data_IF_695749552004
#
_entry.id   IF_695749552004
#
_cell.length_a   1.000
_cell.length_b   1.000
_cell.length_c   1.000
_cell.angle_alpha   90.00
_cell.angle_beta   90.00
_cell.angle_gamma   90.00
#
_symmetry.space_group_name_H-M   'P 1'
#
loop_
_entity.id
_entity.type
_entity.pdbx_description
1 polymer ?
#
# COMPACT_ATOMS: atom_id res chain seq x y z
N UNK A 1 -41.37 -7.99 15.16
CA UNK A 1 -40.81 -8.14 13.47
C UNK A 1 -39.40 -7.47 13.69
N UNK A 2 -39.23 -6.32 14.39
CA UNK A 2 -37.87 -5.43 14.93
C UNK A 2 -36.84 -5.76 15.30
N UNK A 3 -37.51 -6.37 16.08
CA UNK A 3 -36.16 -6.72 17.44
C UNK A 3 -35.72 -8.09 17.21
N UNK A 4 -36.38 -9.05 16.27
CA UNK A 4 -35.91 -10.36 15.48
C UNK A 4 -34.56 -9.30 14.80
N UNK A 5 -35.09 -8.49 13.88
CA UNK A 5 -33.95 -8.04 12.09
C UNK A 5 -32.73 -7.58 13.13
N UNK A 6 -32.95 -6.99 14.11
CA UNK A 6 -31.98 -6.32 14.85
C UNK A 6 -30.89 -7.51 15.34
N UNK A 7 -31.43 -8.64 16.01
CA UNK A 7 -30.99 -9.19 16.49
C UNK A 7 -29.81 -10.38 15.31
N UNK A 8 -30.71 -10.20 14.72
CA UNK A 8 -30.20 -11.01 13.41
C UNK A 8 -28.99 -9.99 12.74
N UNK A 9 -28.61 -9.09 12.36
CA UNK A 9 -28.02 -8.29 11.95
C UNK A 9 -26.80 -8.22 12.86
N UNK A 10 -27.13 -8.20 14.33
CA UNK A 10 -25.99 -8.00 15.67
C UNK A 10 -24.82 -9.65 15.33
N UNK A 11 -25.97 -10.69 15.63
CA UNK A 11 -25.55 -11.90 15.17
C UNK A 11 -24.65 -12.24 13.73
N UNK A 12 -25.20 -11.40 12.28
CA UNK A 12 -24.02 -11.72 11.46
C UNK A 12 -23.36 -10.93 11.52
N UNK A 13 -22.63 -9.00 12.12
CA UNK A 13 -22.18 -8.48 11.94
C UNK A 13 -20.70 -9.39 13.14
N UNK A 14 -21.01 -9.80 14.20
CA UNK A 14 -20.16 -10.63 15.11
C UNK A 14 -19.33 -11.95 14.69
N UNK A 15 -20.75 -12.55 13.51
CA UNK A 15 -19.80 -13.76 13.20
C UNK A 15 -19.40 -12.88 11.87
N UNK A 16 -19.02 -11.83 11.25
CA UNK A 16 -18.29 -11.45 10.47
C UNK A 16 -17.05 -10.58 11.20
N UNK A 17 -17.00 -10.34 12.25
CA UNK A 17 -15.64 -10.26 13.06
C UNK A 17 -15.32 -11.10 13.30
N UNK A 18 -16.21 -11.48 13.99
CA UNK A 18 -15.27 -13.30 14.24
C UNK A 18 -14.21 -13.43 13.51
N UNK A 19 -14.61 -14.25 12.21
CA UNK A 19 -14.55 -14.38 11.22
C UNK A 19 -13.42 -13.90 10.80
N UNK A 20 -13.11 -12.52 10.70
CA UNK A 20 -12.09 -11.80 10.46
C UNK A 20 -10.72 -11.66 10.85
N UNK A 21 -11.30 -11.86 12.61
CA UNK A 21 -10.56 -11.78 13.68
C UNK A 21 -9.20 -13.09 13.90
N UNK A 22 -10.21 -14.57 13.50
CA UNK A 22 -9.53 -15.64 13.05
C UNK A 22 -8.64 -15.68 12.08
N UNK A 23 -9.39 -15.69 10.84
CA UNK A 23 -8.55 -15.39 9.29
C UNK A 23 -7.03 -14.86 9.89
N UNK A 24 -7.04 -13.72 10.42
CA UNK A 24 -6.07 -12.49 11.09
C UNK A 24 -5.07 -13.51 12.33
N UNK A 25 -5.57 -14.56 12.85
CA UNK A 25 -4.55 -14.96 13.86
C UNK A 25 -4.33 -16.43 12.72
N UNK A 26 -4.95 -17.08 11.97
CA UNK A 26 -4.53 -18.06 11.35
C UNK A 26 -3.18 -18.12 10.34
N UNK A 27 -3.26 -16.26 9.97
CA UNK A 27 -2.24 -15.81 9.28
C UNK A 27 -0.97 -15.37 9.89
N UNK A 28 -1.08 -15.14 11.24
CA UNK A 28 0.19 -14.71 12.44
C UNK A 28 1.25 -16.29 12.44
N UNK A 29 0.66 -17.36 12.34
CA UNK A 29 1.44 -18.80 12.73
C UNK A 29 2.27 -19.02 11.90
N UNK A 30 3.20 -18.29 10.81
CA UNK A 30 4.09 -18.79 9.78
C UNK A 30 5.09 -18.55 10.86
N UNK A 31 6.02 -19.97 10.42
CA UNK A 31 7.50 -20.06 11.35
C UNK A 31 8.71 -19.56 10.69
N UNK A 32 8.69 -19.25 9.24
CA UNK A 32 9.42 -18.35 8.59
C UNK A 32 8.35 -17.52 7.33
N UNK A 33 8.83 -16.39 6.99
CA UNK A 33 8.70 -15.02 6.06
C UNK A 33 9.31 -15.67 5.05
N UNK A 34 9.28 -16.15 3.78
CA UNK A 34 9.20 -16.34 2.35
C UNK A 34 9.10 -15.25 1.89
N UNK A 35 9.10 -13.82 1.68
CA UNK A 35 8.84 -12.65 0.97
C UNK A 35 9.27 -12.28 -0.53
N UNK A 36 8.27 -12.07 -1.46
CA UNK A 36 8.87 -10.75 -2.36
C UNK A 36 8.70 -9.60 -2.18
N UNK A 37 9.40 -8.54 -2.89
CA UNK A 37 8.83 -6.85 -3.47
C UNK A 37 8.38 -7.19 -4.55
N UNK A 38 7.00 -6.62 -4.45
CA UNK A 38 6.59 -6.43 -5.79
C UNK A 38 5.64 -5.01 -5.83
N UNK A 39 6.40 -4.39 -6.98
CA UNK A 39 5.91 -3.18 -7.78
C UNK A 39 4.89 -3.35 -8.72
N UNK A 40 3.94 -2.36 -9.22
CA UNK A 40 3.40 -2.11 -10.27
C UNK A 40 3.30 -1.01 -11.17
N UNK A 41 4.45 -0.47 -11.30
CA UNK A 41 4.67 0.37 -12.21
C UNK A 41 5.19 0.22 -13.59
N UNK A 42 5.84 -0.87 -14.07
CA UNK A 42 6.16 -1.24 -14.85
C UNK A 42 5.38 -1.50 -16.28
N UNK A 43 5.68 -1.39 -17.47
CA UNK A 43 4.31 -1.50 -18.03
C UNK A 43 3.94 -3.12 -18.31
N UNK A 44 4.49 -3.87 -18.39
CA UNK A 44 4.07 -5.22 -18.16
C UNK A 44 2.74 -5.67 -17.19
N UNK A 45 2.17 -4.65 -16.36
CA UNK A 45 1.07 -4.54 -15.40
C UNK A 45 -0.23 -3.93 -16.56
N UNK A 46 -1.10 -4.64 -16.84
CA UNK A 46 -2.40 -3.92 -17.25
C UNK A 46 -3.16 -2.78 -17.24
N UNK A 47 -3.04 -1.49 -17.56
CA UNK A 47 -4.55 -0.58 -17.08
C UNK A 47 -5.30 -0.91 -17.52
N UNK A 48 -5.64 -2.18 -17.79
CA UNK A 48 -7.35 -2.61 -18.10
C UNK A 48 -7.70 -3.08 -16.89
N UNK A 49 -8.59 -3.55 -15.59
CA UNK A 49 -8.90 -3.50 -14.59
C UNK A 49 -8.76 -5.48 -14.89
N UNK A 50 -9.65 -5.92 -16.13
CA UNK A 50 -9.69 -7.66 -16.12
C UNK A 50 -8.70 -7.88 -16.43
N UNK A 51 -8.03 -7.71 -16.94
CA UNK A 51 -6.41 -8.14 -17.57
C UNK A 51 -5.70 -8.28 -16.50
N UNK A 52 -5.60 -6.87 -15.69
CA UNK A 52 -4.79 -6.54 -14.55
C UNK A 52 -4.80 -7.99 -13.63
N UNK A 53 -6.19 -8.26 -13.20
CA UNK A 53 -6.18 -8.97 -12.31
C UNK A 53 -5.89 -10.60 -12.75
N UNK A 54 -6.47 -10.68 -14.49
CA UNK A 54 -5.93 -12.08 -14.46
C UNK A 54 -4.06 -12.44 -14.20
N UNK A 55 -3.48 -11.47 -14.57
CA UNK A 55 -2.28 -10.90 -14.19
C UNK A 55 -1.26 -11.67 -13.07
N UNK A 56 -2.69 -10.86 -11.82
CA UNK A 56 -2.60 -11.15 -10.48
C UNK A 56 -2.63 -12.53 -10.43
N UNK A 57 -3.58 -12.67 -10.40
CA UNK A 57 -4.38 -14.81 -9.98
C UNK A 57 -3.38 -15.46 -10.66
N UNK A 58 -2.50 -15.50 -11.41
CA UNK A 58 -1.88 -15.95 -12.10
C UNK A 58 -0.20 -16.06 -11.51
N UNK A 59 -0.03 -14.72 -11.16
CA UNK A 59 0.76 -14.42 -10.10
C UNK A 59 0.68 -15.25 -8.74
N UNK A 60 -0.09 -15.01 -7.84
CA UNK A 60 -0.55 -15.31 -6.90
C UNK A 60 -0.87 -16.95 -6.94
N UNK A 61 -1.33 -17.58 -7.96
CA UNK A 61 -0.81 -19.04 -8.25
C UNK A 61 0.51 -19.65 -7.75
N UNK A 62 1.60 -18.69 -9.17
CA UNK A 62 2.71 -19.32 -8.88
C UNK A 62 3.24 -18.99 -7.83
N UNK A 63 3.22 -18.10 -6.73
CA UNK A 63 3.77 -17.62 -5.82
C UNK A 63 3.49 -18.80 -4.67
N UNK A 64 2.36 -18.86 -4.65
CA UNK A 64 1.57 -19.93 -3.91
C UNK A 64 2.57 -21.47 -4.34
N UNK A 65 2.34 -21.88 -5.65
CA UNK A 65 2.89 -23.27 -6.18
C UNK A 65 4.19 -23.38 -5.38
N UNK A 66 5.43 -21.92 -5.39
CA UNK A 66 6.46 -21.98 -5.34
C UNK A 66 6.86 -21.68 -3.98
N UNK A 67 5.91 -21.61 -2.87
CA UNK A 67 6.14 -21.62 -1.03
C UNK A 67 6.50 -20.46 -0.87
N UNK A 68 6.23 -18.95 -1.96
CA UNK A 68 6.24 -17.85 -1.13
C UNK A 68 4.66 -17.36 -0.36
N UNK A 69 5.18 -17.04 0.81
CA UNK A 69 3.78 -17.06 1.73
C UNK A 69 3.84 -15.43 2.41
N UNK A 70 4.82 -14.18 1.35
CA UNK A 70 4.38 -12.91 1.95
C UNK A 70 4.57 -12.26 0.94
N UNK A 71 4.22 -10.97 0.64
CA UNK A 71 4.22 -9.53 -0.57
C UNK A 71 4.43 -8.37 0.33
N UNK A 72 5.71 -7.81 -0.07
CA UNK A 72 6.12 -6.87 0.12
C UNK A 72 5.63 -5.85 -0.99
N UNK A 73 4.14 -5.36 -1.18
CA UNK A 73 3.19 -4.37 -2.30
C UNK A 73 3.52 -3.08 -2.19
N UNK A 74 4.00 -2.65 -3.28
CA UNK A 74 3.86 -1.10 -3.86
C UNK A 74 2.90 -0.59 -3.09
N UNK A 75 2.29 0.39 -2.02
CA UNK A 75 1.16 0.84 -2.36
C UNK A 75 1.62 2.87 -2.59
N UNK A 76 2.68 2.86 -2.29
CA UNK A 76 3.29 4.27 -2.89
C UNK A 76 4.69 4.53 -3.20
N UNK A 77 5.14 4.89 -4.82
CA UNK A 77 5.91 4.76 -5.22
C UNK A 77 6.67 6.45 -4.78
N UNK A 78 8.10 6.29 -5.40
CA UNK A 78 9.07 7.58 -5.10
C UNK A 78 8.72 8.61 -5.78
N UNK A 79 7.76 8.54 -6.71
CA UNK A 79 7.30 9.59 -7.81
C UNK A 79 5.82 10.83 -7.11
N UNK A 80 5.33 10.26 -5.80
CA UNK A 80 4.37 10.43 -4.72
C UNK A 80 2.80 10.12 -5.52
N UNK A 81 3.21 8.57 -6.72
CA UNK A 81 1.50 8.43 -6.56
C UNK A 81 1.35 7.32 -5.90
N UNK A 82 -0.14 6.63 -5.28
CA UNK A 82 -0.52 5.62 -5.12
C UNK A 82 -0.84 4.57 -5.83
N UNK A 83 -1.34 3.32 -5.75
CA UNK A 83 -1.50 2.20 -5.75
C UNK A 83 -2.66 2.01 -5.48
N UNK A 84 -3.65 2.70 -4.90
CA UNK A 84 -4.50 2.66 -3.73
C UNK A 84 -5.43 3.81 -3.93
N UNK A 85 -6.53 3.57 -3.90
CA UNK A 85 -7.79 4.77 -3.70
C UNK A 85 -7.11 5.72 -2.30
N UNK A 86 -6.35 6.81 -2.47
CA UNK A 86 -6.19 7.71 -1.58
C UNK A 86 -6.60 8.69 -1.50
N UNK A 87 -7.33 9.65 -0.43
CA UNK A 87 -7.18 11.21 0.08
C UNK A 87 -6.31 12.19 0.33
N UNK A 88 -5.20 11.49 0.17
CA UNK A 88 -3.86 12.40 0.70
C UNK A 88 -2.89 12.65 -0.49
N UNK A 89 -2.68 11.74 -1.74
CA UNK A 89 -2.00 11.42 -2.71
C UNK A 89 -2.38 11.04 -4.14
N UNK A 90 -2.10 11.49 -5.51
CA UNK A 90 -3.16 10.71 -5.77
C UNK A 90 -2.74 9.33 -6.68
N UNK A 91 -4.03 9.17 -7.06
CA UNK A 91 -3.70 7.50 -7.42
C UNK A 91 -3.08 7.80 -8.63
N UNK A 92 -2.18 6.74 -8.95
CA UNK A 92 -0.93 6.95 -10.20
C UNK A 92 -1.66 6.53 -11.61
N UNK A 93 -1.30 7.53 -12.62
CA UNK A 93 -2.54 7.67 -13.89
C UNK A 93 -2.41 6.43 -14.36
N UNK A 94 -2.06 5.48 -14.35
CA UNK A 94 -2.46 4.41 -14.89
C UNK A 94 -3.57 3.34 -14.25
N UNK A 95 -3.75 3.95 -13.70
CA UNK A 95 -4.98 3.11 -13.12
C UNK A 95 -5.77 4.22 -12.78
N UNK A 96 -7.56 3.66 -12.90
CA UNK A 96 -8.79 4.27 -12.43
C UNK A 96 -9.59 4.04 -11.35
N UNK A 97 -8.97 2.39 -10.83
CA UNK A 97 -9.56 1.59 -9.39
C UNK A 97 -8.61 1.69 -8.41
N UNK A 98 -8.65 0.51 -7.38
CA UNK A 98 -7.88 0.44 -6.41
C UNK A 98 -6.92 -0.85 -6.60
N UNK A 99 -5.84 -0.78 -7.00
CA UNK A 99 -4.94 -2.30 -7.37
C UNK A 99 -5.05 -2.81 -5.85
N UNK A 100 -4.57 -2.07 -4.43
CA UNK A 100 -4.05 -2.48 -3.41
C UNK A 100 -5.54 -3.30 -2.89
N UNK A 101 -7.01 -3.02 -3.19
CA UNK A 101 -7.68 -3.66 -2.45
C UNK A 101 -7.63 -4.93 -3.26
N UNK A 102 -7.57 -5.13 -4.45
CA UNK A 102 -7.14 -6.16 -4.96
C UNK A 102 -6.69 -7.56 -4.94
N UNK A 103 -5.02 -6.95 -4.37
CA UNK A 103 -4.19 -7.52 -4.02
C UNK A 103 -4.42 -8.36 -2.46
N UNK A 104 -5.08 -7.42 -1.72
CA UNK A 104 -5.39 -7.93 -0.23
C UNK A 104 -6.09 -8.81 -0.11
N UNK A 105 -7.39 -8.30 -1.21
CA UNK A 105 -8.52 -9.55 -1.40
C UNK A 105 -7.84 -10.87 -1.56
N UNK A 106 -7.24 -11.08 -2.86
CA UNK A 106 -7.02 -11.84 -4.05
C UNK A 106 -5.36 -12.73 -2.46
N UNK A 107 -5.05 -12.23 -1.55
CA UNK A 107 -4.08 -13.08 -1.06
C UNK A 107 -4.53 -14.07 -0.10
N UNK A 108 -5.76 -13.23 0.47
CA UNK A 108 -6.73 -14.65 1.27
C UNK A 108 -6.90 -15.41 0.82
N UNK A 109 -7.25 -15.84 -0.56
CA UNK A 109 -7.62 -16.94 -1.06
C UNK A 109 -6.30 -18.53 -1.45
N UNK A 110 -5.03 -17.61 -1.23
CA UNK A 110 -3.59 -18.43 -1.41
C UNK A 110 -3.03 -17.97 0.17
N UNK A 111 -3.67 -17.65 1.40
CA UNK A 111 -3.03 -17.76 2.34
C UNK A 111 -1.52 -17.20 2.39
N UNK A 112 -1.35 -16.06 1.29
CA UNK A 112 -0.26 -14.97 1.26
C UNK A 112 -0.94 -13.60 2.49
N UNK A 113 0.69 -13.17 3.09
CA UNK A 113 0.72 -11.84 3.45
C UNK A 113 1.05 -11.30 2.76
N UNK A 114 0.24 -10.02 3.18
CA UNK A 114 0.54 -8.56 2.48
C UNK A 114 1.28 -7.15 3.87
N UNK A 115 1.97 -7.16 3.24
CA UNK A 115 2.82 -5.94 4.18
C UNK A 115 2.85 -5.39 2.76
N UNK A 116 2.48 -4.07 3.12
CA UNK A 116 2.61 -2.73 1.88
C UNK A 116 3.79 -1.78 2.31
N UNK A 117 4.55 -2.16 1.07
CA UNK A 117 5.48 -1.07 0.81
C UNK A 117 5.43 0.62 0.81
N UNK A 118 5.67 1.49 1.33
CA UNK A 118 5.57 3.04 1.10
C UNK A 118 7.15 3.42 1.17
N UNK A 119 7.02 4.35 -0.05
CA UNK A 119 8.42 5.31 -0.36
C UNK A 119 8.31 6.83 0.46
N UNK A 120 8.56 6.55 1.70
CA UNK A 120 8.43 7.83 2.99
C UNK A 120 8.63 8.83 2.40
N UNK A 121 9.95 9.26 2.19
CA UNK A 121 10.35 10.78 2.00
C UNK A 121 10.39 11.22 0.57
N UNK A 122 10.36 10.16 -0.38
CA UNK A 122 10.67 10.28 -1.94
C UNK A 122 9.11 10.89 -2.14
N UNK A 123 8.93 12.00 -3.25
CA UNK A 123 8.31 12.84 -3.48
C UNK A 123 8.17 13.43 -5.16
N UNK A 124 8.84 12.74 -5.49
CA UNK A 124 9.31 13.13 -6.97
C UNK A 124 10.41 12.27 -7.66
N UNK A 125 11.21 12.08 -6.60
CA UNK A 125 12.78 11.30 -6.82
C UNK A 125 13.78 12.37 -7.27
N UNK A 126 13.54 12.71 -8.89
CA UNK A 126 14.85 13.45 -9.43
C UNK A 126 14.11 15.16 -9.72
N UNK A 127 12.84 15.48 -9.67
CA UNK A 127 11.72 16.32 -9.67
C UNK A 127 10.68 16.58 -8.55
N UNK A 128 10.46 17.69 -8.06
CA UNK A 128 9.56 17.31 -7.50
C UNK A 128 8.00 16.88 -7.87
N UNK A 129 7.29 16.06 -7.18
CA UNK A 129 6.20 16.17 -7.45
C UNK A 129 4.84 17.10 -7.54
N UNK A 130 3.62 17.13 -8.08
CA UNK A 130 3.15 18.02 -8.23
C UNK A 130 2.54 18.75 -7.02
N UNK A 131 2.72 17.61 -5.86
CA UNK A 131 2.19 18.35 -4.23
C UNK A 131 3.80 19.09 -3.83
N UNK A 132 4.38 18.02 -3.34
CA UNK A 132 5.89 19.09 -3.18
C UNK A 132 6.52 20.41 -3.97
N UNK A 133 5.89 20.42 -5.16
CA UNK A 133 6.23 21.28 -6.22
C UNK A 133 5.04 22.72 -5.05
N UNK A 134 3.68 22.43 -4.38
CA UNK A 134 3.33 23.41 -4.07
C UNK A 134 3.69 23.62 -2.48
N UNK A 135 4.66 22.41 -1.72
CA UNK A 135 5.05 22.63 -0.45
C UNK A 135 6.67 22.78 -0.53
N UNK A 136 6.78 23.70 -1.01
CA UNK A 136 8.61 24.25 -1.54
C UNK A 136 9.42 24.65 -0.08
N UNK A 137 9.08 24.27 1.04
CA UNK A 137 9.32 25.21 1.96
C UNK A 137 9.93 23.49 2.68
N UNK A 138 9.00 22.61 2.70
CA UNK A 138 9.41 21.27 3.30
C UNK A 138 10.29 20.25 2.28
N UNK A 139 10.81 21.02 1.15
CA UNK A 139 11.60 19.72 0.08
C UNK A 139 13.17 20.23 0.75
N UNK A 140 13.57 19.26 0.23
CA UNK A 140 15.11 19.20 0.39
C UNK A 140 15.77 19.77 -0.68
N UNK A 141 16.49 20.56 -0.58
CA UNK A 141 17.84 20.70 -1.46
C UNK A 141 18.90 20.32 -2.58
N UNK A 142 19.24 20.48 -3.46
CA UNK A 142 20.99 20.17 -3.92
C UNK A 142 21.69 21.35 -3.33
N UNK A 143 22.75 20.92 -3.69
CA UNK A 143 24.25 21.98 -3.08
C UNK A 143 23.90 23.25 -3.98
N UNK A 144 22.96 23.67 -5.11
CA UNK A 144 22.75 24.29 -5.85
C UNK A 144 21.65 25.41 -4.99
N UNK A 145 21.17 24.66 -3.93
CA UNK A 145 19.49 25.66 -3.55
C UNK A 145 18.23 25.16 -4.61
N UNK A 146 18.62 24.50 -5.44
CA UNK A 146 17.29 23.90 -6.36
C UNK A 146 16.70 22.78 -5.44
N UNK A 147 15.17 23.01 -5.34
CA UNK A 147 14.45 21.93 -4.60
C UNK A 147 14.06 20.63 -5.39
N UNK A 148 14.58 19.61 -4.51
CA UNK A 148 14.91 18.25 -5.17
C UNK A 148 13.22 17.42 -4.89
N UNK A 149 13.35 16.41 -5.66
CA UNK A 149 12.30 15.11 -5.41
C UNK A 149 12.21 14.89 -4.19
N UNK A 150 12.24 15.42 -2.65
CA UNK A 150 12.39 14.70 -1.17
C UNK A 150 12.01 15.72 -0.52
N UNK A 151 11.30 15.14 0.40
CA UNK A 151 10.62 16.02 1.47
C UNK A 151 11.93 16.36 2.99
N UNK A 152 12.06 17.12 3.63
CA UNK A 152 12.88 17.22 5.12
C UNK A 152 12.36 16.77 6.02
N UNK A 153 12.93 15.43 6.83
CA UNK A 153 12.62 14.22 7.44
C UNK A 153 12.45 15.51 8.86
N UNK A 154 12.98 16.17 8.75
CA UNK A 154 13.19 17.81 10.06
C UNK A 154 12.02 18.23 10.52
N UNK A 155 11.26 18.44 8.63
CA UNK A 155 10.06 19.42 8.91
C UNK A 155 8.78 18.68 9.37
N UNK A 156 7.79 18.72 10.22
CA UNK A 156 6.75 18.22 10.65
C UNK A 156 5.53 18.08 9.91
N UNK A 157 4.94 19.22 9.21
CA UNK A 157 4.37 18.48 7.96
C UNK A 157 5.02 17.44 6.95
N UNK A 158 5.97 16.98 6.55
CA UNK A 158 6.70 15.73 5.88
C UNK A 158 6.83 14.48 6.65
N UNK A 159 6.53 14.77 8.13
CA UNK A 159 6.09 13.68 9.07
C UNK A 159 4.70 13.47 9.15
N UNK A 160 4.31 14.10 9.38
CA UNK A 160 2.85 14.19 9.45
C UNK A 160 1.86 13.68 7.72
N UNK A 161 2.34 13.85 6.84
CA UNK A 161 2.21 13.59 5.74
C UNK A 161 2.31 12.05 5.32
N UNK A 162 3.48 11.43 5.78
CA UNK A 162 3.84 10.35 6.04
C UNK A 162 2.93 8.99 7.04
N UNK A 163 2.71 10.07 7.98
CA UNK A 163 1.93 9.00 9.11
C UNK A 163 0.45 8.95 8.70
N UNK A 164 -0.29 10.24 7.87
CA UNK A 164 -1.48 9.90 7.28
C UNK A 164 -1.50 8.74 6.34
N UNK A 165 -0.40 9.02 5.98
CA UNK A 165 -0.74 7.52 4.36
C UNK A 165 -0.28 6.30 5.04
N UNK A 166 0.12 6.23 6.21
CA UNK A 166 0.50 4.69 7.04
C UNK A 166 -1.08 4.83 7.59
N UNK A 167 -1.55 5.57 8.09
CA UNK A 167 -2.69 5.72 9.02
C UNK A 167 -4.05 5.08 7.99
N UNK A 168 -3.63 5.89 6.70
CA UNK A 168 -5.31 5.85 5.73
C UNK A 168 -4.93 4.35 5.39
N UNK A 169 -3.80 3.99 4.94
CA UNK A 169 -3.39 2.53 4.60
C UNK A 169 -4.05 1.31 5.97
N UNK A 170 -3.41 1.50 7.16
CA UNK A 170 -3.99 0.69 7.82
C UNK A 170 -5.51 0.72 8.80
N UNK A 171 -5.91 1.67 7.89
CA UNK A 171 -7.57 1.80 8.70
C UNK A 171 -8.46 1.34 7.64
N UNK A 172 -7.88 1.09 6.40
CA UNK A 172 -9.18 0.54 5.15
C UNK A 172 -8.10 -0.92 4.74
N UNK A 173 -7.30 -1.18 4.93
CA UNK A 173 -7.22 -2.60 4.48
C UNK A 173 -6.21 -3.36 5.10
N UNK A 174 -6.89 -4.63 4.87
CA UNK A 174 -6.43 -5.90 6.15
C UNK A 174 -4.93 -6.53 5.77
N UNK A 175 -4.06 -5.27 6.59
CA UNK A 175 -2.65 -5.55 6.28
C UNK A 175 -2.17 -6.24 7.22
N UNK A 176 -1.01 -6.90 7.32
CA UNK A 176 -0.09 -7.22 8.17
C UNK A 176 0.80 -7.08 8.24
N UNK A 177 1.25 -5.56 7.92
CA UNK A 177 2.54 -4.70 8.16
C UNK A 177 2.95 -3.91 7.07
N UNK A 178 3.88 -2.59 7.80
CA UNK A 178 3.98 -1.90 6.75
C UNK A 178 5.53 -1.98 6.37
N UNK A 179 6.05 -1.54 5.44
CA UNK A 179 7.38 -1.88 5.20
C UNK A 179 7.90 -0.28 4.70
N UNK A 180 8.79 0.60 5.32
CA UNK A 180 9.26 1.95 4.98
C UNK A 180 10.57 1.71 4.12
N UNK A 181 10.07 2.46 3.09
CA UNK A 181 11.77 2.57 2.11
C UNK A 181 11.94 4.18 2.02
N UNK A 182 13.29 4.48 1.25
CA UNK A 182 13.14 5.66 1.05
C UNK A 182 13.22 6.36 2.44
N UNK A 183 13.50 5.95 3.51
CA UNK A 183 13.41 6.61 4.72
C UNK A 183 15.21 6.82 5.26
N UNK A 184 15.67 7.69 4.31
CA UNK A 184 16.79 8.04 4.17
C UNK A 184 16.93 9.52 3.17
N UNK A 185 17.83 10.41 3.06
CA UNK A 185 18.72 11.32 2.50
C UNK A 185 18.58 10.66 1.38
N UNK A 186 18.31 11.24 -0.38
CA UNK A 186 18.97 10.99 -1.12
C UNK A 186 20.14 11.36 -1.85
N UNK A 187 20.97 10.51 -2.19
CA UNK A 187 22.23 10.43 -2.13
C UNK A 187 23.15 12.20 -2.42
N UNK A 188 23.79 12.23 -1.54
CA UNK A 188 24.64 11.96 -0.77
C UNK A 188 23.97 11.56 0.40
#
# INVERSE_FOLDING_TARGET
>A
MRLALLVIIAVVLALTIYHKHTDCMDHQNKSKVIGIWWGIYSDYWSSEKDVWCKQVDEVFKMLSDIGINTIFFLAKDPWGFTYYNSSIAPLSPKYSWDPLEYIVNKALEYNISVNVYVNALAEGETTPSPWLSKHRDIALRDRYGNVIGWMDPEAEEARARILSVVDEIVKNYPIEGIQLDRIRYPNR
#
